data_IF_363968003221
#
_entry.id   IF_363968003221
#
_cell.length_a   1.000
_cell.length_b   1.000
_cell.length_c   1.000
_cell.angle_alpha   90.00
_cell.angle_beta   90.00
_cell.angle_gamma   90.00
#
_symmetry.space_group_name_H-M   'P 1'
#
loop_
_entity.id
_entity.type
_entity.pdbx_description
1 polymer ?
#
# COMPACT_ATOMS: atom_id res chain seq x y z
N UNK A 1 -18.69 34.77 2.14
CA UNK A 1 -17.69 34.56 2.46
C UNK A 1 -16.30 34.91 3.28
N UNK A 2 -16.06 34.38 4.46
CA UNK A 2 -15.20 34.47 5.02
C UNK A 2 -13.63 34.82 4.76
N UNK A 3 -13.28 36.02 5.37
CA UNK A 3 -11.67 36.08 4.73
C UNK A 3 -10.77 35.03 4.90
N UNK A 4 -10.93 33.85 5.94
CA UNK A 4 -10.39 32.39 5.77
C UNK A 4 -10.26 32.11 4.97
N UNK A 5 -11.57 32.24 4.12
CA UNK A 5 -11.51 31.24 2.82
C UNK A 5 -10.50 31.40 1.61
N UNK A 6 -9.82 32.39 1.88
CA UNK A 6 -8.88 33.51 0.66
C UNK A 6 -7.71 32.82 0.98
N UNK A 7 -6.90 32.63 2.27
CA UNK A 7 -6.51 32.32 3.06
C UNK A 7 -5.36 30.91 2.27
N UNK A 8 -6.59 29.92 2.67
CA UNK A 8 -6.28 28.63 2.49
C UNK A 8 -6.63 28.34 0.52
N UNK A 9 -7.10 29.03 0.28
CA UNK A 9 -6.97 28.87 -1.50
C UNK A 9 -5.93 29.94 -2.24
N UNK A 10 -5.20 30.47 -1.51
CA UNK A 10 -3.64 31.12 -1.80
C UNK A 10 -2.77 30.47 -2.06
N UNK A 11 -2.69 29.24 -0.80
CA UNK A 11 -1.47 28.35 -0.42
C UNK A 11 -1.56 27.40 -1.62
N UNK A 12 -2.53 27.52 -3.11
CA UNK A 12 -2.60 26.41 -3.91
C UNK A 12 -2.50 26.93 -4.87
N UNK A 13 -2.51 28.13 -5.17
CA UNK A 13 -2.46 29.22 -6.44
C UNK A 13 -0.73 29.98 -6.50
N UNK A 14 0.05 29.76 -6.05
CA UNK A 14 1.78 30.14 -5.85
C UNK A 14 1.73 30.06 -7.64
N UNK A 15 1.24 30.57 -8.36
CA UNK A 15 1.75 30.61 -9.69
C UNK A 15 3.09 31.36 -10.31
N UNK A 16 4.07 29.96 -10.89
CA UNK A 16 5.22 30.74 -10.85
C UNK A 16 5.01 31.86 -11.96
N UNK A 17 5.99 32.51 -10.59
CA UNK A 17 6.30 34.13 -11.34
C UNK A 17 8.01 34.19 -10.93
N UNK A 18 8.30 33.25 -11.55
CA UNK A 18 10.01 33.62 -12.22
C UNK A 18 10.20 35.04 -12.78
N UNK A 19 10.57 36.18 -11.39
CA UNK A 19 10.79 37.48 -12.08
C UNK A 19 11.86 37.92 -12.21
N UNK A 20 12.59 38.48 -12.60
CA UNK A 20 13.86 39.27 -13.48
C UNK A 20 14.04 40.87 -13.53
N UNK A 21 15.09 41.51 -12.88
CA UNK A 21 15.19 42.77 -13.31
C UNK A 21 14.14 43.54 -13.46
N UNK A 22 13.61 44.36 -12.92
CA UNK A 22 12.61 45.21 -13.31
C UNK A 22 11.31 45.63 -12.41
N UNK A 23 11.97 44.64 -11.40
CA UNK A 23 10.54 44.85 -9.82
C UNK A 23 10.79 46.57 -9.40
N UNK A 24 9.87 47.14 -8.92
CA UNK A 24 8.71 48.05 -8.39
C UNK A 24 9.50 47.72 -6.62
N UNK A 25 9.84 48.57 -6.04
CA UNK A 25 9.85 48.86 -4.63
C UNK A 25 9.04 47.90 -4.05
N UNK A 26 7.24 48.34 -4.38
CA UNK A 26 6.30 47.90 -3.85
C UNK A 26 6.10 46.40 -4.33
N UNK A 27 6.64 46.24 -5.01
CA UNK A 27 6.60 44.42 -5.23
C UNK A 27 7.64 43.50 -4.21
N UNK A 28 8.67 44.23 -3.74
CA UNK A 28 9.75 43.72 -3.30
C UNK A 28 9.11 43.92 -1.66
N UNK A 29 8.55 44.85 -1.07
CA UNK A 29 7.66 45.10 -0.33
C UNK A 29 6.22 44.14 0.38
N UNK A 30 5.95 43.89 -1.18
CA UNK A 30 4.85 43.21 -1.20
C UNK A 30 4.80 41.40 -0.97
N UNK A 31 6.39 41.14 -1.11
CA UNK A 31 6.89 39.84 -1.52
C UNK A 31 7.14 39.79 0.21
N UNK A 32 7.83 40.85 1.24
CA UNK A 32 8.63 40.39 2.04
C UNK A 32 7.55 40.65 3.28
N UNK A 33 6.33 41.09 2.84
CA UNK A 33 5.26 40.94 3.83
C UNK A 33 4.69 39.88 3.74
N UNK A 34 4.13 39.32 2.61
CA UNK A 34 3.68 37.65 2.21
C UNK A 34 4.66 36.99 2.98
N UNK A 35 6.02 36.79 3.02
CA UNK A 35 6.81 35.71 3.22
C UNK A 35 6.92 36.13 5.01
N UNK A 36 6.50 36.81 5.82
CA UNK A 36 6.52 37.68 7.04
C UNK A 36 5.38 37.10 7.68
N UNK A 37 4.35 37.04 6.31
CA UNK A 37 3.04 36.26 7.46
C UNK A 37 2.91 34.98 6.78
N UNK A 38 3.98 34.40 5.99
CA UNK A 38 3.97 32.93 6.24
C UNK A 38 5.11 32.50 7.53
N UNK A 39 6.21 32.94 7.81
CA UNK A 39 7.04 33.13 8.81
C UNK A 39 6.37 32.94 9.93
N UNK A 40 5.25 33.84 10.26
CA UNK A 40 4.44 34.21 11.31
C UNK A 40 3.21 33.30 11.92
N UNK A 41 2.86 32.34 10.24
CA UNK A 41 1.81 31.64 10.45
C UNK A 41 2.89 30.13 11.28
N UNK A 42 3.79 29.94 10.50
CA UNK A 42 4.56 28.95 10.87
C UNK A 42 4.74 28.76 12.51
N UNK A 43 5.40 29.96 12.89
CA UNK A 43 5.63 29.94 14.13
C UNK A 43 4.43 29.71 15.20
N UNK A 44 3.39 30.13 14.32
CA UNK A 44 2.72 30.23 15.60
C UNK A 44 1.48 28.67 15.37
N UNK A 45 2.16 27.66 14.14
CA UNK A 45 1.66 26.33 13.97
C UNK A 45 0.88 25.69 14.96
N UNK A 46 1.67 25.73 16.06
CA UNK A 46 1.35 24.71 17.69
C UNK A 46 0.06 25.00 17.90
N UNK A 47 -0.31 26.64 17.56
CA UNK A 47 -2.19 26.71 18.21
C UNK A 47 -2.54 26.62 17.11
N UNK A 48 -2.67 26.11 16.29
CA UNK A 48 -3.58 25.12 14.98
C UNK A 48 -4.90 25.30 15.74
N UNK A 49 -5.93 25.81 15.37
CA UNK A 49 -7.59 25.56 15.49
C UNK A 49 -7.89 25.31 14.22
N UNK A 50 -8.35 24.17 14.74
CA UNK A 50 -8.75 23.17 13.83
C UNK A 50 -10.07 24.25 12.84
N UNK A 51 -10.13 24.62 11.63
CA UNK A 51 -11.08 25.02 10.82
C UNK A 51 -12.56 24.61 11.60
N UNK A 52 -13.52 25.34 11.51
CA UNK A 52 -14.88 24.50 12.14
C UNK A 52 -15.31 23.34 11.17
N UNK A 53 -14.77 22.26 12.21
CA UNK A 53 -14.91 21.06 11.31
C UNK A 53 -16.32 20.26 11.38
N UNK A 54 -17.21 21.16 12.05
CA UNK A 54 -18.69 20.85 12.56
C UNK A 54 -19.27 20.53 10.92
N UNK A 55 -19.17 21.69 10.21
CA UNK A 55 -19.42 21.03 8.41
C UNK A 55 -18.73 19.79 8.10
N UNK A 56 -17.77 19.37 8.17
CA UNK A 56 -17.83 18.14 7.91
C UNK A 56 -18.18 17.41 8.32
N UNK A 57 -17.69 17.42 9.80
CA UNK A 57 -18.36 16.17 10.48
C UNK A 57 -19.85 15.89 10.64
N UNK A 58 -20.49 17.10 10.48
CA UNK A 58 -22.14 16.98 9.64
C UNK A 58 -22.45 16.02 8.51
N UNK A 59 -21.27 16.04 7.88
CA UNK A 59 -21.30 15.78 6.19
C UNK A 59 -20.73 14.12 6.21
N UNK A 60 -20.37 13.86 7.14
CA UNK A 60 -19.56 12.43 7.26
C UNK A 60 -20.57 11.50 8.74
N UNK A 61 -21.30 12.12 9.40
CA UNK A 61 -21.91 11.81 10.57
C UNK A 61 -23.86 11.63 9.94
N UNK A 62 -23.76 12.30 9.29
CA UNK A 62 -25.52 11.69 8.20
C UNK A 62 -24.60 10.09 7.30
N UNK A 63 -23.60 10.11 6.93
CA UNK A 63 -23.34 8.29 6.53
C UNK A 63 -23.64 7.60 7.59
N UNK A 64 -24.90 6.68 7.06
CA UNK A 64 -25.17 5.85 8.08
C UNK A 64 -23.75 4.97 8.82
N UNK A 65 -23.41 5.21 10.31
CA UNK A 65 -22.45 4.89 10.90
C UNK A 65 -22.19 3.34 10.28
N UNK A 66 -20.93 3.16 9.19
CA UNK A 66 -20.88 1.65 8.73
C UNK A 66 -20.90 0.81 9.78
N UNK A 67 -21.87 0.09 10.07
CA UNK A 67 -22.30 -0.95 10.66
C UNK A 67 -21.26 -1.84 12.05
N UNK A 68 -21.47 -2.19 12.89
CA UNK A 68 -20.72 -2.83 13.84
C UNK A 68 -20.29 -3.92 12.75
N UNK A 69 -19.12 -3.96 12.21
CA UNK A 69 -18.43 -5.43 11.62
C UNK A 69 -18.74 -6.72 12.06
N UNK A 70 -20.04 -6.29 12.24
CA UNK A 70 -21.04 -7.85 11.94
C UNK A 70 -21.57 -7.84 11.00
N UNK A 71 -20.80 -7.27 9.65
CA UNK A 71 -21.36 -7.91 8.38
C UNK A 71 -21.09 -9.56 8.93
N UNK A 72 -21.98 -10.27 8.63
CA UNK A 72 -22.29 -11.58 8.13
C UNK A 72 -22.13 -11.13 6.62
N UNK A 73 -20.62 -10.99 6.69
CA UNK A 73 -20.28 -10.66 5.24
C UNK A 73 -20.54 -11.26 3.87
N UNK A 74 -21.38 -10.78 3.06
CA UNK A 74 -22.09 -11.38 1.92
C UNK A 74 -20.56 -11.82 0.91
N UNK A 75 -20.47 -13.06 1.32
CA UNK A 75 -19.06 -13.36 1.17
C UNK A 75 -18.83 -13.52 -0.77
N UNK A 76 -19.73 -12.78 -1.77
CA UNK A 76 -19.85 -13.04 -2.70
C UNK A 76 -19.62 -12.17 -3.22
N UNK A 77 -18.98 -10.64 -3.44
CA UNK A 77 -18.61 -9.36 -3.55
C UNK A 77 -17.96 -8.91 -3.65
N UNK A 78 -16.39 -9.16 -3.19
CA UNK A 78 -15.30 -7.94 -3.08
C UNK A 78 -14.05 -8.66 -3.60
N UNK A 79 -14.11 -9.69 -4.93
CA UNK A 79 -12.73 -9.90 -5.63
C UNK A 79 -13.22 -9.25 -6.66
N UNK A 80 -12.19 -7.78 -7.22
CA UNK A 80 -11.67 -7.86 -8.52
C UNK A 80 -11.43 -8.96 -9.29
N UNK A 81 -11.58 -9.65 -10.22
CA UNK A 81 -11.61 -10.41 -11.14
C UNK A 81 -10.53 -10.04 -11.71
N UNK A 82 -9.55 -11.37 -11.10
CA UNK A 82 -8.09 -11.12 -11.53
C UNK A 82 -7.08 -12.10 -10.77
N UNK A 83 -7.03 -13.44 -11.20
CA UNK A 83 -5.81 -14.45 -11.06
C UNK A 83 -5.46 -14.54 -9.67
N UNK A 84 -4.67 -15.45 -8.92
CA UNK A 84 -4.21 -16.73 -9.16
C UNK A 84 -4.44 -18.19 -9.67
N UNK A 85 -4.71 -18.80 -10.08
CA UNK A 85 -4.38 -20.46 -10.46
C UNK A 85 -3.36 -20.40 -10.80
N UNK A 86 -2.71 -21.77 -10.59
CA UNK A 86 -1.25 -23.01 -11.35
C UNK A 86 -1.06 -22.09 -12.68
N UNK A 87 -0.09 -21.27 -12.77
CA UNK A 87 0.19 -20.31 -14.04
C UNK A 87 1.10 -21.53 -14.72
N UNK A 88 1.68 -22.57 -15.03
CA UNK A 88 2.49 -23.26 -15.16
C UNK A 88 3.03 -24.42 -14.80
N UNK A 89 2.64 -26.12 -15.51
CA UNK A 89 2.86 -27.13 -15.39
C UNK A 89 4.56 -27.31 -15.97
N UNK A 90 6.05 -27.64 -15.28
CA UNK A 90 6.62 -27.87 -16.38
C UNK A 90 7.35 -29.72 -15.92
N UNK A 91 7.09 -30.11 -17.30
CA UNK A 91 7.41 -31.56 -17.39
C UNK A 91 8.73 -31.95 -17.88
N UNK A 92 9.58 -33.26 -16.95
CA UNK A 92 9.20 -34.10 -16.40
C UNK A 92 9.13 -34.23 -14.75
N UNK A 93 9.83 -32.87 -14.43
CA UNK A 93 10.13 -32.64 -12.53
C UNK A 93 9.11 -31.25 -12.97
N UNK A 94 7.75 -31.79 -12.19
CA UNK A 94 6.50 -30.93 -12.24
C UNK A 94 6.67 -29.55 -11.88
N UNK A 95 7.45 -28.59 -12.23
CA UNK A 95 7.99 -27.56 -11.38
C UNK A 95 5.74 -26.70 -11.75
N UNK A 96 5.74 -26.68 -10.47
CA UNK A 96 4.26 -25.93 -10.40
C UNK A 96 5.02 -24.27 -10.00
N UNK A 97 5.35 -23.48 -10.91
CA UNK A 97 5.25 -22.12 -10.62
C UNK A 97 3.80 -21.48 -10.22
N UNK A 98 3.73 -21.11 -9.19
CA UNK A 98 3.00 -20.31 -8.68
C UNK A 98 3.07 -19.12 -8.42
N UNK A 99 2.89 -18.11 -9.31
CA UNK A 99 3.09 -17.13 -9.59
C UNK A 99 1.87 -16.38 -8.96
N UNK A 100 2.10 -15.98 -7.72
CA UNK A 100 1.19 -14.91 -6.50
C UNK A 100 1.31 -13.76 -7.25
N UNK A 101 1.06 -13.11 -8.50
CA UNK A 101 1.56 -12.06 -8.62
C UNK A 101 0.63 -10.67 -7.88
N UNK A 102 -0.23 -10.99 -6.96
CA UNK A 102 -0.47 -10.51 -5.65
C UNK A 102 -0.40 -11.41 -4.75
N UNK A 103 0.56 -11.60 -3.52
CA UNK A 103 0.21 -11.70 -2.34
C UNK A 103 -0.24 -10.76 -1.83
N UNK A 104 -1.44 -10.38 -1.64
CA UNK A 104 -2.45 -9.50 -1.22
C UNK A 104 -2.13 -9.61 0.25
N UNK A 105 -0.62 -9.76 0.93
CA UNK A 105 -1.01 -9.96 2.67
C UNK A 105 -1.57 -8.79 3.30
N UNK A 106 -1.47 -7.84 2.57
CA UNK A 106 -2.89 -7.14 3.05
C UNK A 106 -3.94 -7.39 3.36
N UNK A 107 -4.40 -8.66 2.60
CA UNK A 107 -5.93 -9.21 2.99
C UNK A 107 -5.61 -10.49 3.56
N UNK A 108 -4.26 -11.50 4.03
CA UNK A 108 -3.90 -12.37 4.40
C UNK A 108 -3.81 -11.75 5.67
N UNK A 109 -3.30 -10.18 6.27
CA UNK A 109 -3.45 -9.92 7.67
C UNK A 109 -4.96 -9.11 7.97
N UNK A 110 -5.74 -9.62 7.63
CA UNK A 110 -6.71 -9.04 7.68
C UNK A 110 -6.95 -7.59 7.14
N UNK A 111 -8.13 -6.69 6.23
CA UNK A 111 -8.24 -5.99 5.28
C UNK A 111 -7.99 -4.69 6.18
N UNK A 112 -7.71 -4.63 7.70
CA UNK A 112 -7.26 -3.61 8.59
C UNK A 112 -6.14 -3.28 8.82
N UNK A 113 -5.20 -4.80 8.19
CA UNK A 113 -3.42 -4.22 8.44
C UNK A 113 -3.51 -2.73 7.06
N UNK A 114 -2.69 -1.51 7.59
CA UNK A 114 -3.19 -0.29 7.47
C UNK A 114 -1.49 -0.20 6.38
N UNK A 115 -0.45 -0.78 7.15
CA UNK A 115 0.64 -0.68 6.31
C UNK A 115 1.48 -1.06 5.41
N UNK A 116 1.25 -0.60 4.29
CA UNK A 116 2.11 -1.04 3.29
C UNK A 116 3.76 -1.12 3.54
N UNK A 117 4.00 -0.42 4.03
CA UNK A 117 5.85 0.13 3.51
C UNK A 117 6.10 -0.84 4.94
N UNK A 118 5.66 -1.26 6.30
CA UNK A 118 6.48 -2.28 6.87
C UNK A 118 6.83 -3.67 6.56
N UNK A 119 5.49 -3.85 5.81
CA UNK A 119 4.89 -5.03 5.00
C UNK A 119 6.10 -4.78 3.84
N UNK A 120 6.72 -3.66 3.01
CA UNK A 120 7.22 -3.48 1.80
C UNK A 120 9.04 -4.11 1.98
N UNK A 121 9.24 -3.97 3.55
CA UNK A 121 10.04 -3.81 4.13
C UNK A 121 10.97 -4.88 4.61
N UNK A 122 9.53 -6.07 4.84
CA UNK A 122 9.98 -7.28 5.98
C UNK A 122 9.32 -8.51 5.03
N UNK A 123 8.39 -8.09 3.65
CA UNK A 123 7.81 -9.33 2.86
C UNK A 123 9.32 -10.34 2.29
N UNK A 124 10.55 -9.75 1.92
CA UNK A 124 11.10 -10.75 1.52
C UNK A 124 11.86 -11.39 2.50
N UNK A 125 11.43 -11.60 4.08
CA UNK A 125 12.22 -12.33 5.11
C UNK A 125 10.86 -13.16 5.18
N UNK A 126 9.77 -13.08 4.69
CA UNK A 126 9.01 -13.79 4.68
C UNK A 126 9.13 -15.63 4.97
N UNK A 127 8.95 -16.59 5.61
CA UNK A 127 9.33 -18.01 5.29
C UNK A 127 7.57 -19.24 5.09
N UNK A 128 7.83 -19.36 3.96
CA UNK A 128 6.78 -20.21 3.61
C UNK A 128 7.14 -21.38 3.84
N UNK A 129 6.41 -22.62 4.70
CA UNK A 129 5.97 -24.07 4.84
C UNK A 129 5.03 -23.97 4.48
N UNK A 130 5.25 -25.62 3.41
CA UNK A 130 4.47 -26.32 2.62
C UNK A 130 3.47 -27.45 3.74
N UNK A 131 2.22 -27.94 3.83
CA UNK A 131 2.29 -28.75 4.95
C UNK A 131 1.47 -29.80 4.49
N UNK A 132 0.57 -29.45 3.30
CA UNK A 132 -0.15 -30.67 2.58
C UNK A 132 -0.25 -30.21 1.14
N UNK A 133 -0.03 -30.77 0.19
CA UNK A 133 -0.50 -31.02 -1.34
C UNK A 133 -1.99 -31.54 -1.62
N UNK A 134 -3.22 -31.16 -2.19
CA UNK A 134 -4.15 -32.01 -3.09
C UNK A 134 -3.96 -32.08 -4.06
N UNK A 135 -3.79 -33.29 -4.80
CA UNK A 135 -3.63 -33.12 -6.49
C UNK A 135 -5.23 -33.25 -6.57
N UNK A 136 -4.90 -33.14 -8.16
CA UNK A 136 -6.32 -33.17 -8.93
C UNK A 136 -6.83 -34.57 -9.45
N UNK A 137 -5.86 -35.58 -9.27
CA UNK A 137 -6.82 -36.92 -8.67
C UNK A 137 -7.17 -37.59 -7.70
N UNK A 138 -7.38 -36.68 -6.20
CA UNK A 138 -7.70 -36.48 -5.25
C UNK A 138 -7.24 -36.96 -3.94
N UNK A 139 -6.04 -37.58 -4.40
CA UNK A 139 -4.61 -37.70 -3.58
C UNK A 139 -4.37 -36.61 -3.19
N UNK A 140 -3.69 -36.72 -1.64
CA UNK A 140 -3.28 -36.20 -0.59
C UNK A 140 -1.48 -36.43 -0.32
N UNK A 141 -1.11 -35.07 -0.09
CA UNK A 141 0.40 -35.50 0.45
C UNK A 141 0.41 -34.80 1.54
N UNK A 142 1.08 -35.36 2.78
CA UNK A 142 1.33 -34.54 4.19
C UNK A 142 2.65 -34.84 4.81
N UNK A 143 3.22 -34.69 4.07
CA UNK A 143 4.91 -33.86 4.70
C UNK A 143 5.63 -32.69 3.62
N UNK A 144 6.52 -31.89 5.04
CA UNK A 144 7.12 -31.33 4.63
C UNK A 144 8.10 -31.64 2.90
N UNK A 145 7.24 -30.41 2.26
CA UNK A 145 7.74 -30.12 0.51
C UNK A 145 8.98 -29.13 1.03
N UNK A 146 10.02 -29.77 0.15
CA UNK A 146 11.14 -28.40 0.05
C UNK A 146 10.48 -27.93 -0.73
N UNK A 147 10.43 -26.36 -0.48
CA UNK A 147 10.00 -25.64 -1.46
C UNK A 147 11.63 -25.42 -2.25
N UNK A 148 11.51 -25.13 -3.75
CA UNK A 148 12.70 -25.49 -4.80
C UNK A 148 13.06 -24.32 -4.87
N UNK A 149 12.17 -23.06 -4.89
CA UNK A 149 13.07 -22.03 -4.99
C UNK A 149 11.96 -20.75 -4.61
N UNK A 150 12.33 -19.56 -4.51
CA UNK A 150 11.67 -18.23 -3.48
C UNK A 150 12.42 -17.34 -4.41
N UNK A 151 11.11 -16.94 -5.51
CA UNK A 151 11.83 -15.38 -6.24
C UNK A 151 11.59 -14.90 -5.88
N UNK A 152 12.03 -13.36 -5.68
CA UNK A 152 11.47 -12.22 -5.36
C UNK A 152 11.35 -11.23 -6.59
N UNK A 153 10.41 -10.72 -6.92
CA UNK A 153 10.27 -9.65 -7.88
C UNK A 153 10.51 -8.24 -7.17
N UNK A 154 11.29 -7.16 -8.49
CA UNK A 154 11.37 -6.03 -7.92
C UNK A 154 10.59 -5.15 -7.97
N UNK A 155 9.24 -5.08 -8.55
CA UNK A 155 8.37 -4.54 -7.92
C UNK A 155 6.85 -4.84 -6.99
N UNK A 156 7.32 -3.84 -5.97
CA UNK A 156 6.76 -4.67 -4.74
C UNK A 156 6.31 -6.06 -3.92
N UNK A 157 7.29 -6.42 -4.21
CA UNK A 157 7.40 -7.52 -3.28
C UNK A 157 6.51 -8.91 -4.14
N UNK A 158 6.23 -9.41 -5.10
CA UNK A 158 5.79 -10.17 -5.59
C UNK A 158 6.58 -11.24 -5.19
N UNK A 159 5.91 -12.83 -4.80
CA UNK A 159 6.83 -13.90 -4.48
C UNK A 159 6.55 -14.96 -5.12
N UNK A 160 7.70 -15.38 -5.72
CA UNK A 160 7.08 -16.63 -6.54
C UNK A 160 7.58 -18.26 -5.84
N UNK A 161 6.36 -19.15 -5.76
CA UNK A 161 6.60 -20.45 -5.17
C UNK A 161 6.87 -21.60 -5.83
N UNK A 162 8.00 -22.10 -6.08
CA UNK A 162 8.16 -23.06 -7.01
C UNK A 162 8.27 -24.33 -6.29
N UNK A 163 7.30 -25.37 -7.03
CA UNK A 163 6.92 -26.31 -6.12
C UNK A 163 7.17 -27.83 -7.07
N UNK A 164 7.87 -28.91 -6.27
CA UNK A 164 8.02 -29.65 -7.09
C UNK A 164 7.00 -30.89 -6.88
N UNK A 165 6.49 -31.78 -7.94
CA UNK A 165 5.54 -32.32 -7.88
C UNK A 165 5.37 -33.43 -9.02
N UNK A 166 5.25 -35.02 -8.63
CA UNK A 166 4.74 -35.52 -9.96
C UNK A 166 3.33 -36.23 -10.59
N UNK A 167 2.59 -35.01 -10.01
CA UNK A 167 1.20 -35.05 -10.44
C UNK A 167 0.42 -33.65 -10.45
N UNK A 168 -0.69 -33.65 -11.25
CA UNK A 168 -1.13 -31.87 -11.69
C UNK A 168 -1.83 -31.81 -9.92
N UNK A 169 -1.26 -30.63 -9.25
CA UNK A 169 -1.90 -30.09 -7.77
C UNK A 169 -3.16 -29.06 -8.12
N UNK A 170 -4.02 -29.71 -7.72
CA UNK A 170 -5.45 -28.80 -6.61
C UNK A 170 -5.15 -27.50 -5.99
N UNK A 171 -4.67 -28.09 -4.87
CA UNK A 171 -4.50 -27.00 -3.66
C UNK A 171 -3.37 -27.73 -2.97
N UNK A 172 -3.25 -26.71 -2.10
CA UNK A 172 -1.98 -26.89 -1.38
C UNK A 172 -2.28 -26.22 0.59
N UNK A 173 -2.09 -26.70 1.49
CA UNK A 173 -1.83 -25.72 2.83
C UNK A 173 -0.46 -25.21 3.20
N UNK A 174 -0.08 -23.86 3.30
CA UNK A 174 0.89 -23.58 3.59
C UNK A 174 0.78 -22.62 4.92
N UNK A 175 2.25 -22.53 5.64
CA UNK A 175 2.14 -21.55 6.94
C UNK A 175 3.27 -20.44 6.10
N UNK A 176 2.34 -19.43 6.34
CA UNK A 176 3.81 -18.25 6.12
C UNK A 176 3.74 -18.14 7.37
N UNK A 177 5.45 -17.97 7.64
CA UNK A 177 5.94 -16.66 8.75
C UNK A 177 6.46 -15.70 8.37
N UNK A 178 6.11 -14.44 9.31
CA UNK A 178 6.67 -12.88 9.03
C UNK A 178 7.24 -12.79 10.25
N UNK A 179 8.39 -11.51 10.10
CA UNK A 179 9.00 -11.04 10.84
C UNK A 179 8.72 -9.72 11.14
N UNK A 180 7.43 -9.31 11.24
CA UNK A 180 7.06 -7.94 11.52
C UNK A 180 7.38 -6.74 12.45
N UNK A 181 7.27 -5.79 12.33
CA UNK A 181 7.75 -5.00 13.45
C UNK A 181 6.72 -4.96 14.75
N UNK A 182 6.70 -4.82 15.96
CA UNK A 182 6.24 -5.09 16.88
C UNK A 182 5.36 -3.53 16.96
N UNK A 183 3.90 -3.28 17.09
CA UNK A 183 3.16 -2.58 17.41
C UNK A 183 2.96 -2.17 19.10
N UNK A 184 3.17 -1.04 19.24
CA UNK A 184 3.53 -0.75 20.40
C UNK A 184 2.30 0.47 20.67
N UNK A 185 0.84 0.31 21.69
CA UNK A 185 0.38 1.00 21.74
C UNK A 185 0.65 2.23 23.17
N UNK A 186 1.03 3.50 23.04
CA UNK A 186 0.47 4.02 24.05
C UNK A 186 -0.77 4.91 24.49
N UNK A 187 -1.58 5.08 25.26
CA UNK A 187 -2.52 5.67 25.21
C UNK A 187 -2.31 7.09 25.65
N UNK A 188 -2.91 8.52 25.16
CA UNK A 188 -3.27 9.32 25.15
C UNK A 188 -3.94 9.81 26.61
N UNK A 189 -3.42 10.26 26.86
CA UNK A 189 -3.84 10.74 28.63
C UNK A 189 -4.45 12.38 28.79
N UNK A 190 -3.56 13.40 27.54
CA UNK A 190 -3.62 14.64 27.90
C UNK A 190 -2.99 15.65 27.06
N UNK A 191 -3.45 16.38 26.73
CA UNK A 191 -2.35 17.65 25.51
C UNK A 191 -0.87 17.74 26.69
N UNK A 192 -0.03 18.15 25.50
CA UNK A 192 1.55 17.94 26.48
C UNK A 192 2.12 17.31 27.01
N UNK A 193 1.53 15.60 26.95
CA UNK A 193 2.03 14.56 26.96
C UNK A 193 3.55 14.01 26.15
N UNK A 194 4.11 13.64 26.79
CA UNK A 194 5.32 13.34 26.04
C UNK A 194 5.61 11.76 25.95
N UNK A 195 5.69 10.92 24.91
CA UNK A 195 5.89 9.61 24.80
C UNK A 195 7.26 9.29 24.23
N UNK A 196 8.03 8.53 24.80
CA UNK A 196 9.42 7.90 24.80
C UNK A 196 9.54 7.07 23.58
N UNK A 197 10.03 6.71 22.27
CA UNK A 197 9.65 5.59 21.75
C UNK A 197 11.49 4.86 21.77
N UNK A 198 11.58 4.13 20.52
CA UNK A 198 13.61 3.51 20.23
C UNK A 198 13.46 4.51 18.94
N UNK A 199 12.24 4.99 18.26
CA UNK A 199 13.25 6.12 17.24
C UNK A 199 13.40 7.54 17.42
N UNK A 200 12.50 8.19 18.23
CA UNK A 200 12.64 9.63 19.14
C UNK A 200 10.94 9.77 20.20
N UNK A 201 11.19 11.21 20.66
CA UNK A 201 10.28 11.36 21.17
C UNK A 201 9.13 12.02 20.36
N UNK A 202 7.91 11.54 20.77
CA UNK A 202 6.08 12.12 20.49
C UNK A 202 5.58 13.04 21.65
N UNK A 203 5.48 14.18 20.60
CA UNK A 203 4.61 15.25 21.70
C UNK A 203 3.34 15.15 21.35
N UNK A 204 2.49 15.56 22.29
CA UNK A 204 1.31 15.67 22.16
C UNK A 204 0.61 16.82 21.84
N UNK A 205 0.60 17.20 20.97
CA UNK A 205 -0.12 19.08 20.60
C UNK A 205 -1.58 19.39 20.95
N UNK A 206 -2.04 18.53 20.73
CA UNK A 206 -3.75 18.68 21.23
C UNK A 206 -4.21 17.47 21.18
N UNK A 207 -5.36 16.90 22.07
CA UNK A 207 -6.20 15.83 21.98
C UNK A 207 -7.26 16.20 22.57
N UNK A 208 -8.70 15.80 21.13
CA UNK A 208 -10.07 16.08 21.60
C UNK A 208 -10.69 17.22 20.67
N UNK A 209 -12.27 17.21 20.89
CA UNK A 209 -12.38 18.13 19.98
C UNK A 209 -12.87 17.21 18.77
N UNK A 210 -12.75 15.72 19.03
CA UNK A 210 -12.75 15.04 17.07
C UNK A 210 -11.41 15.17 16.20
N UNK A 211 -10.38 15.76 17.20
CA UNK A 211 -9.11 15.46 16.57
C UNK A 211 -7.61 14.94 17.61
N UNK A 212 -6.80 14.92 16.64
CA UNK A 212 -5.25 14.62 17.66
C UNK A 212 -4.50 15.28 16.85
N UNK A 213 -3.53 15.85 17.50
CA UNK A 213 -2.98 16.62 16.91
C UNK A 213 -1.22 16.09 17.58
N UNK A 214 -0.33 15.80 16.93
CA UNK A 214 1.09 15.08 17.38
C UNK A 214 2.54 15.92 16.39
N UNK A 215 3.32 16.03 17.83
CA UNK A 215 4.58 16.38 17.25
C UNK A 215 5.39 15.47 17.37
N UNK A 216 6.31 15.06 16.12
CA UNK A 216 7.47 14.07 16.07
C UNK A 216 8.50 14.06 14.82
N UNK A 217 9.83 13.48 14.99
CA UNK A 217 10.63 13.63 13.93
C UNK A 217 10.47 13.27 12.59
N UNK A 218 10.77 13.88 11.57
CA UNK A 218 10.64 13.56 10.21
C UNK A 218 10.70 12.10 9.67
N UNK A 219 11.75 11.11 10.58
CA UNK A 219 12.24 9.84 10.00
C UNK A 219 10.50 9.07 10.53
N UNK A 220 9.61 9.59 12.11
CA UNK A 220 9.11 8.42 12.47
C UNK A 220 7.66 8.92 11.68
N UNK A 221 7.61 9.75 10.45
CA UNK A 221 6.39 10.40 9.41
C UNK A 221 5.57 8.50 9.53
N UNK A 222 6.12 7.88 9.11
CA UNK A 222 5.63 6.60 8.63
C UNK A 222 5.95 5.24 9.85
N UNK A 223 6.61 5.86 11.07
CA UNK A 223 6.22 4.92 12.05
C UNK A 223 5.25 4.71 13.16
N UNK A 224 3.87 6.20 12.93
CA UNK A 224 3.12 6.38 13.93
C UNK A 224 1.67 5.89 13.33
N UNK A 225 0.62 6.30 13.84
CA UNK A 225 -0.62 5.89 13.62
C UNK A 225 -1.10 6.46 14.84
N UNK A 226 -2.44 7.38 14.88
CA UNK A 226 -3.13 7.56 15.87
C UNK A 226 -4.67 6.64 15.43
N UNK A 227 -5.10 6.46 16.71
CA UNK A 227 -6.53 5.56 16.77
C UNK A 227 -7.28 6.48 18.12
N UNK A 228 -8.82 6.01 17.43
CA UNK A 228 -9.50 6.92 18.94
C UNK A 228 -10.79 6.02 18.50
N UNK A 229 -10.94 5.56 20.20
CA UNK A 229 -12.37 5.10 20.14
C UNK A 229 -13.02 5.57 20.76
N UNK A 230 -14.68 5.47 20.74
CA UNK A 230 -16.03 6.16 21.26
C UNK A 230 -16.00 5.15 23.03
N UNK A 231 -17.32 5.80 22.95
CA UNK A 231 -17.86 5.46 24.78
C UNK A 231 -17.88 4.19 24.67
N UNK A 232 -18.34 3.17 23.71
CA UNK A 232 -18.42 1.96 23.49
C UNK A 232 -16.94 1.31 23.22
N UNK A 233 -16.30 1.96 23.34
CA UNK A 233 -14.95 1.16 22.64
C UNK A 233 -14.88 0.62 21.14
N UNK A 234 -15.31 1.39 20.88
CA UNK A 234 -15.97 1.04 18.96
C UNK A 234 -14.48 2.02 18.13
N UNK A 235 -14.03 1.76 17.50
CA UNK A 235 -12.80 2.65 17.38
C UNK A 235 -13.52 3.28 16.28
N UNK A 236 -12.73 4.78 15.81
CA UNK A 236 -13.98 5.54 14.87
C UNK A 236 -12.72 5.88 13.92
N UNK A 237 -13.64 6.30 12.53
CA UNK A 237 -12.70 6.29 11.29
C UNK A 237 -12.15 7.85 10.93
N UNK A 238 -11.03 7.89 10.27
CA UNK A 238 -10.38 9.01 10.26
C UNK A 238 -11.18 9.94 8.69
N UNK A 239 -11.98 11.17 8.98
CA UNK A 239 -12.32 11.86 7.84
C UNK A 239 -11.45 12.41 7.26
N UNK A 240 -10.45 13.50 7.65
CA UNK A 240 -9.27 14.06 7.27
C UNK A 240 -8.06 13.72 7.97
N UNK A 241 -6.56 13.84 6.98
CA UNK A 241 -5.17 13.63 7.55
C UNK A 241 -4.35 14.86 7.27
N UNK A 242 -3.64 15.65 7.94
CA UNK A 242 -3.11 16.68 7.75
C UNK A 242 -1.46 16.61 7.85
N UNK A 243 -0.59 16.47 7.30
CA UNK A 243 0.86 16.85 7.53
C UNK A 243 1.97 17.98 7.47
N UNK A 244 2.35 18.67 8.37
CA UNK A 244 2.83 19.94 8.28
C UNK A 244 4.21 19.70 8.98
N UNK A 245 5.56 20.20 7.79
CA UNK A 245 6.67 20.82 8.99
C UNK A 245 6.45 21.46 10.21
N UNK A 246 7.27 20.82 10.96
CA UNK A 246 7.51 21.89 12.57
C UNK A 246 8.63 22.63 12.29
N UNK A 247 9.30 24.00 12.93
CA UNK A 247 10.86 24.47 12.96
C UNK A 247 10.80 24.76 14.55
N UNK A 248 11.86 25.13 14.61
CA UNK A 248 11.98 25.53 15.97
C UNK A 248 11.95 27.35 16.14
N UNK A 249 11.24 27.48 17.06
CA UNK A 249 11.00 28.77 17.28
C UNK A 249 11.70 29.90 16.68
N UNK A 250 13.35 29.70 17.66
CA UNK A 250 14.38 30.60 17.88
C UNK A 250 14.58 30.51 16.29
N UNK A 251 14.93 29.74 15.39
CA UNK A 251 14.94 29.77 14.31
C UNK A 251 14.34 30.69 13.17
N UNK A 252 13.06 30.36 13.50
CA UNK A 252 12.03 31.09 12.86
C UNK A 252 12.07 32.68 12.93
N UNK A 253 12.22 32.89 14.37
CA UNK A 253 12.39 34.38 14.81
C UNK A 253 13.47 34.84 14.04
N UNK A 254 14.78 34.37 14.21
CA UNK A 254 15.93 34.98 13.45
C UNK A 254 15.65 35.28 12.16
N UNK A 255 14.54 34.51 11.40
CA UNK A 255 14.06 34.46 10.33
C UNK A 255 13.53 36.20 10.04
N UNK A 256 12.31 36.16 10.83
CA UNK A 256 11.16 37.45 11.02
C UNK A 256 12.16 38.51 11.09
N UNK A 257 12.62 38.72 12.18
CA UNK A 257 13.49 40.04 12.47
C UNK A 257 14.90 40.33 11.28
N UNK A 258 15.10 39.04 10.64
CA UNK A 258 16.19 39.79 9.19
C UNK A 258 15.48 40.46 8.30
N UNK A 259 14.20 39.67 7.86
CA UNK A 259 13.39 40.09 6.80
C UNK A 259 12.48 41.53 7.43
N UNK A 260 12.47 42.05 8.63
CA UNK A 260 11.70 43.26 8.90
C UNK A 260 12.65 44.01 8.82
N UNK A 261 13.90 43.84 8.76
CA UNK A 261 15.15 44.64 9.02
C UNK A 261 15.57 44.98 7.10
N UNK A 262 15.51 43.83 6.83
CA UNK A 262 15.59 44.18 5.46
C UNK A 262 14.04 44.89 4.64
N UNK A 263 13.29 45.09 5.48
CA UNK A 263 11.81 45.77 5.03
C UNK A 263 12.23 47.00 5.37
N UNK A 264 12.63 47.13 6.41
CA UNK A 264 12.78 48.52 7.07
C UNK A 264 13.66 49.50 6.13
N UNK A 265 15.12 48.74 6.01
CA UNK A 265 16.20 48.89 5.24
C UNK A 265 15.74 49.55 3.31
N UNK A 266 14.74 49.17 3.02
CA UNK A 266 14.32 48.69 1.88
C UNK A 266 13.51 50.15 1.76
N UNK A 267 12.66 50.54 2.54
CA UNK A 267 11.62 51.23 2.56
C UNK A 267 12.55 52.65 2.57
N UNK A 268 13.70 52.57 3.12
CA UNK A 268 14.45 53.87 3.29
C UNK A 268 15.19 54.46 2.01
N UNK A 269 15.62 53.43 1.02
CA UNK A 269 16.80 53.10 -0.15
C UNK A 269 17.85 52.70 0.50
N UNK A 270 18.13 52.31 1.41
CA UNK A 270 19.15 51.89 1.86
C UNK A 270 19.90 50.24 1.74
N UNK A 271 19.28 49.73 0.63
CA UNK A 271 19.24 48.61 0.06
C UNK A 271 18.39 48.37 -1.28
N UNK A 272 19.05 47.96 -2.10
CA UNK A 272 18.02 47.43 -3.17
C UNK A 272 17.08 46.31 -3.49
N UNK A 273 16.03 46.56 -4.33
CA UNK A 273 14.88 45.55 -4.72
C UNK A 273 15.91 43.85 -4.83
N UNK A 274 17.12 44.30 -5.69
CA UNK A 274 17.57 42.75 -6.53
C UNK A 274 18.24 42.40 -4.99
N UNK A 275 18.94 43.09 -4.11
CA UNK A 275 19.62 42.60 -2.70
C UNK A 275 18.67 41.22 -1.98
N UNK A 276 17.38 42.21 -2.09
CA UNK A 276 16.41 41.66 -1.26
C UNK A 276 15.76 40.34 -2.10
N UNK A 277 15.91 40.60 -3.27
CA UNK A 277 15.82 39.27 -3.87
C UNK A 277 16.22 38.13 -3.61
N UNK A 278 17.70 38.37 -4.01
CA UNK A 278 18.76 37.84 -3.47
C UNK A 278 18.96 37.00 -2.30
N UNK A 279 18.35 37.19 -1.35
CA UNK A 279 18.00 37.08 -0.01
C UNK A 279 16.90 35.98 0.59
N UNK A 280 15.73 37.07 0.37
CA UNK A 280 14.62 37.06 0.62
C UNK A 280 13.41 36.57 -0.18
N UNK A 281 13.54 36.09 -1.75
CA UNK A 281 12.44 36.02 -2.54
C UNK A 281 11.91 34.04 -1.71
N UNK A 282 10.95 34.01 -2.05
CA UNK A 282 10.00 32.85 -1.33
C UNK A 282 10.98 31.70 -2.13
N UNK A 283 11.15 31.36 -2.95
CA UNK A 283 12.12 30.47 -3.52
C UNK A 283 13.42 30.19 -2.64
N UNK A 284 14.14 31.49 -2.24
CA UNK A 284 15.34 30.90 -1.20
C UNK A 284 14.65 30.29 -0.05
N UNK A 285 13.62 31.68 0.73
CA UNK A 285 13.30 30.99 1.78
C UNK A 285 12.56 29.44 2.28
N UNK A 286 11.68 28.93 0.80
CA UNK A 286 11.26 27.96 0.92
C UNK A 286 12.43 26.90 0.77
N UNK A 287 13.52 27.03 0.18
CA UNK A 287 14.60 26.18 -0.04
C UNK A 287 15.18 25.97 1.25
N UNK A 288 15.54 26.94 2.23
CA UNK A 288 15.97 27.11 3.78
C UNK A 288 15.17 26.94 4.52
N UNK A 289 13.76 26.76 4.49
CA UNK A 289 12.73 26.33 5.21
C UNK A 289 12.91 25.01 5.41
N UNK A 290 12.98 24.19 4.11
CA UNK A 290 13.15 22.77 3.44
C UNK A 290 14.14 21.91 4.57
N UNK A 291 15.66 22.55 4.27
CA UNK A 291 16.55 22.26 5.26
C UNK A 291 16.41 22.29 6.72
N UNK A 292 15.37 23.08 7.36
CA UNK A 292 15.60 23.54 8.86
C UNK A 292 14.40 22.69 9.42
N UNK A 293 13.23 21.84 8.49
CA UNK A 293 12.16 20.77 9.36
C UNK A 293 12.98 19.70 9.79
N UNK A 294 13.14 19.31 11.38
CA UNK A 294 13.84 18.81 11.49
C UNK A 294 12.54 17.78 12.33
N UNK A 295 11.35 18.46 12.31
CA UNK A 295 10.16 18.05 13.13
C UNK A 295 8.80 18.16 11.95
N UNK A 296 7.73 17.15 12.72
CA UNK A 296 6.68 17.16 11.54
C UNK A 296 5.45 16.90 12.67
N UNK A 297 4.54 17.88 12.67
CA UNK A 297 3.06 17.88 12.72
C UNK A 297 2.12 16.79 11.77
N UNK A 298 1.87 15.74 12.57
CA UNK A 298 0.46 15.07 12.27
C UNK A 298 -0.75 15.40 12.97
N UNK A 299 -1.33 15.33 12.40
CA UNK A 299 -3.14 15.69 12.82
C UNK A 299 -3.91 14.70 11.97
N UNK A 300 -4.83 14.38 12.72
CA UNK A 300 -5.46 13.48 12.51
C UNK A 300 -7.36 13.83 12.95
N UNK A 301 -7.95 14.13 12.00
CA UNK A 301 -9.61 14.23 12.35
C UNK A 301 -10.50 13.05 12.33
N UNK A 302 -11.26 13.08 13.19
CA UNK A 302 -12.24 11.42 13.18
C UNK A 302 -14.28 12.02 13.12
N UNK A 303 -14.48 11.15 12.72
CA UNK A 303 -15.98 11.30 12.79
C UNK A 303 -17.08 11.68 13.59
N UNK A 304 -16.35 11.76 14.66
CA UNK A 304 -16.93 12.48 16.25
C UNK A 304 -16.21 12.46 17.53
N UNK A 305 -16.07 13.24 18.05
CA UNK A 305 -15.84 13.37 19.40
C UNK A 305 -15.03 11.64 19.88
N UNK A 306 -14.22 11.68 20.80
CA UNK A 306 -13.59 9.96 21.14
C UNK A 306 -13.35 10.00 22.31
N UNK A 307 -13.90 8.91 23.17
CA UNK A 307 -13.40 8.58 24.59
C UNK A 307 -12.18 8.53 25.07
N UNK A 308 -11.02 7.69 23.86
CA UNK A 308 -9.71 7.29 24.24
C UNK A 308 -9.30 7.55 22.58
N UNK A 309 -7.90 8.08 22.81
CA UNK A 309 -7.13 7.89 21.99
C UNK A 309 -5.80 7.64 22.05
N UNK A 310 -5.07 6.93 20.87
CA UNK A 310 -3.96 5.97 21.28
C UNK A 310 -3.15 6.51 20.35
N UNK A 311 -1.58 6.43 20.08
CA UNK A 311 -0.77 6.60 19.34
C UNK A 311 -0.04 4.84 19.47
N UNK A 312 -0.14 4.55 18.21
CA UNK A 312 0.42 2.94 17.83
C UNK A 312 1.82 3.53 16.94
N UNK A 313 2.94 3.09 17.56
CA UNK A 313 4.20 3.36 17.07
C UNK A 313 4.79 1.91 16.66
N UNK A 314 5.38 1.76 15.54
CA UNK A 314 5.90 0.61 14.99
C UNK A 314 7.41 0.86 15.67
N UNK A 315 7.64 0.33 16.63
CA UNK A 315 9.29 -0.73 17.23
C UNK A 315 9.88 -1.31 16.03
N UNK A 316 10.84 -0.53 15.12
CA UNK A 316 11.62 -1.33 14.35
C UNK A 316 12.91 -1.96 15.08
N UNK A 317 13.30 -1.76 16.02
CA UNK A 317 13.91 -2.47 16.92
C UNK A 317 13.33 -3.09 17.54
N UNK A 318 12.53 -4.13 17.07
CA UNK A 318 11.37 -5.16 17.92
C UNK A 318 10.74 -5.79 16.53
N UNK A 319 11.29 -7.10 16.59
CA UNK A 319 10.28 -7.81 15.57
C UNK A 319 9.34 -8.96 16.44
N UNK A 320 8.32 -8.86 15.74
CA UNK A 320 7.25 -10.22 16.16
C UNK A 320 7.03 -11.08 14.94
N UNK A 321 7.34 -12.12 15.46
CA UNK A 321 7.19 -13.61 14.81
C UNK A 321 5.67 -14.13 14.49
N UNK A 322 5.17 -13.93 13.52
CA UNK A 322 3.36 -14.04 13.01
C UNK A 322 3.67 -15.18 12.25
N UNK A 323 2.52 -16.14 11.91
CA UNK A 323 2.43 -17.40 11.47
C UNK A 323 0.89 -17.49 11.10
N UNK A 324 1.01 -17.66 9.95
CA UNK A 324 -0.45 -17.08 8.94
C UNK A 324 -0.44 -18.47 8.45
N UNK A 325 -1.70 -19.33 8.54
CA UNK A 325 -1.95 -20.84 8.26
C UNK A 325 -3.49 -20.37 6.79
N UNK A 326 -2.88 -20.63 5.81
CA UNK A 326 -3.95 -20.48 4.63
C UNK A 326 -4.16 -21.75 3.77
N UNK A 327 -4.94 -22.11 2.66
CA UNK A 327 -5.24 -22.90 2.03
C UNK A 327 -5.33 -22.12 0.65
N UNK A 328 -4.38 -22.61 -0.51
CA UNK A 328 -4.18 -22.10 -2.24
C UNK A 328 -5.22 -22.02 -2.68
N UNK A 329 -7.06 -22.60 -2.14
CA UNK A 329 -8.25 -22.56 -2.88
C UNK A 329 -8.90 -21.61 -2.45
N UNK A 330 -8.44 -21.17 -1.73
CA UNK A 330 -9.32 -19.88 -0.76
C UNK A 330 -9.23 -18.70 -1.85
N UNK A 331 -8.64 -18.54 -3.07
CA UNK A 331 -8.36 -17.18 -3.27
C UNK A 331 -8.89 -16.92 -4.35
N UNK A 332 -10.18 -18.03 -5.48
CA UNK A 332 -10.39 -18.04 -6.17
C UNK A 332 -12.27 -18.51 -6.37
N UNK A 333 -12.89 -17.36 -7.25
CA UNK A 333 -14.28 -17.86 -7.56
C UNK A 333 -14.49 -18.49 -9.08
N UNK A 334 -13.55 -18.86 -9.05
CA UNK A 334 -13.71 -19.66 -10.92
C UNK A 334 -12.05 -20.41 -10.81
N UNK A 335 -12.84 -22.16 -10.80
CA UNK A 335 -11.77 -22.88 -10.54
C UNK A 335 -11.86 -23.49 -11.79
N UNK A 336 -10.18 -23.12 -12.53
CA UNK A 336 -9.94 -24.14 -13.55
C UNK A 336 -9.35 -25.24 -13.09
N UNK A 337 -9.29 -25.68 -11.88
CA UNK A 337 -9.52 -27.24 -11.06
C UNK A 337 -10.58 -27.74 -11.04
N UNK A 338 -11.81 -27.55 -11.42
CA UNK A 338 -12.89 -28.21 -11.84
C UNK A 338 -13.19 -28.25 -13.06
N UNK A 339 -12.74 -27.40 -13.77
CA UNK A 339 -12.28 -27.88 -15.46
C UNK A 339 -11.60 -29.01 -15.82
N UNK A 340 -10.11 -29.10 -14.96
CA UNK A 340 -9.36 -30.10 -15.02
C UNK A 340 -9.57 -31.33 -14.58
N UNK A 341 -10.69 -31.81 -13.42
CA UNK A 341 -10.84 -32.40 -12.71
C UNK A 341 -12.08 -33.17 -13.82
N UNK A 342 -13.02 -32.48 -14.57
CA UNK A 342 -13.82 -32.84 -15.77
C UNK A 342 -12.98 -33.41 -16.93
N UNK A 343 -11.95 -32.41 -17.02
CA UNK A 343 -11.34 -33.20 -18.31
C UNK A 343 -10.36 -34.48 -17.89
N UNK A 344 -9.87 -34.27 -17.16
CA UNK A 344 -8.71 -35.33 -16.33
C UNK A 344 -7.60 -35.39 -16.99
N UNK A 345 -7.17 -33.85 -17.44
CA UNK A 345 -6.11 -34.04 -17.74
C UNK A 345 -5.87 -32.39 -17.68
N UNK A 346 -4.16 -31.83 -17.92
CA UNK A 346 -3.86 -30.55 -18.02
C UNK A 346 -2.95 -30.37 -18.69
N UNK A 347 -2.75 -28.78 -18.83
CA UNK A 347 -1.73 -28.47 -20.11
C UNK A 347 -0.48 -28.26 -19.35
N UNK A 348 0.77 -29.01 -19.79
CA UNK A 348 1.95 -28.86 -19.40
C UNK A 348 3.21 -28.26 -20.13
N UNK A 349 4.20 -27.88 -20.11
CA UNK A 349 5.14 -27.55 -21.00
C UNK A 349 6.17 -28.28 -20.63
N UNK A 350 6.99 -28.64 -21.73
CA UNK A 350 7.88 -29.47 -21.44
C UNK A 350 9.30 -28.72 -21.67
N UNK A 351 10.28 -29.68 -20.39
CA UNK A 351 11.04 -28.64 -19.82
C UNK A 351 12.35 -28.44 -20.93
N UNK A 352 12.47 -29.68 -21.75
CA UNK A 352 14.07 -29.73 -22.60
C UNK A 352 13.12 -28.84 -24.15
N UNK A 353 12.08 -29.47 -24.13
CA UNK A 353 11.74 -28.83 -25.90
C UNK A 353 11.11 -27.34 -25.84
N UNK A 354 10.44 -26.77 -24.66
CA UNK A 354 10.09 -26.18 -24.30
C UNK A 354 8.48 -25.77 -24.73
N UNK A 355 8.29 -26.97 -25.68
CA UNK A 355 6.59 -27.19 -26.29
C UNK A 355 5.45 -27.58 -25.39
N UNK A 356 4.24 -27.36 -25.24
CA UNK A 356 3.34 -27.48 -24.63
C UNK A 356 2.78 -28.86 -25.11
N UNK A 357 2.13 -29.73 -24.06
CA UNK A 357 1.27 -30.74 -24.31
C UNK A 357 -0.29 -31.19 -22.97
N UNK A 358 -0.10 -32.08 -23.30
CA UNK A 358 -1.18 -32.66 -22.04
C UNK A 358 -0.81 -33.49 -21.16
N UNK A 359 -1.04 -33.36 -19.82
CA UNK A 359 -0.82 -34.39 -18.98
C UNK A 359 -2.20 -35.44 -18.23
N UNK A 360 -2.19 -36.06 -17.73
CA UNK A 360 -3.02 -36.64 -16.88
C UNK A 360 -2.75 -36.76 -15.27
N UNK A 361 -3.91 -36.95 -14.87
CA UNK A 361 -3.41 -36.56 -13.23
C UNK A 361 -2.59 -37.14 -12.54
N UNK A 362 -2.31 -38.02 -13.46
CA UNK A 362 -1.56 -39.19 -12.88
C UNK A 362 0.43 -38.51 -13.59
N UNK A 363 0.18 -37.89 -14.05
CA UNK A 363 1.28 -36.94 -14.17
C UNK A 363 2.05 -37.55 -15.76
N UNK A 364 1.55 -37.98 -16.26
CA UNK A 364 1.95 -38.94 -17.33
C UNK A 364 1.29 -38.30 -19.01
N UNK A 365 2.29 -38.07 -19.64
CA UNK A 365 1.98 -37.39 -21.05
C UNK A 365 0.77 -38.34 -21.60
N UNK A 366 -0.23 -37.41 -22.02
CA UNK A 366 -1.82 -38.04 -23.08
C UNK A 366 -1.20 -37.39 -23.91
N UNK A 367 -0.50 -36.44 -24.45
CA UNK A 367 -0.87 -35.85 -26.21
C UNK A 367 0.66 -35.13 -25.65
N UNK A 368 1.58 -35.85 -26.15
CA UNK A 368 2.96 -35.42 -25.80
C UNK A 368 3.46 -33.94 -26.61
N UNK A 369 4.40 -33.40 -26.08
CA UNK A 369 4.62 -31.56 -26.62
C UNK A 369 5.13 -31.83 -27.85
N UNK A 370 3.84 -30.55 -28.75
CA UNK A 370 4.33 -30.44 -29.57
C UNK A 370 3.58 -29.46 -30.29
N UNK A 371 2.95 -28.43 -29.14
CA UNK A 371 2.28 -27.01 -29.56
C UNK A 371 3.21 -25.92 -28.96
N UNK A 372 3.66 -24.91 -29.84
CA UNK A 372 4.15 -23.85 -29.23
C UNK A 372 3.23 -22.81 -28.08
N UNK A 373 1.81 -23.18 -28.29
CA UNK A 373 1.45 -22.53 -27.17
C UNK A 373 0.09 -23.76 -27.10
N UNK A 374 -0.36 -23.51 -25.75
CA UNK A 374 -1.81 -24.82 -25.66
C UNK A 374 -2.20 -24.39 -24.39
N UNK A 375 -3.67 -23.68 -24.14
CA UNK A 375 -4.67 -23.33 -23.06
C UNK A 375 -5.70 -24.28 -23.50
N UNK A 376 -5.82 -24.52 -22.39
CA UNK A 376 -7.79 -24.54 -21.78
C UNK A 376 -8.70 -23.62 -22.13
N UNK A 377 -9.74 -24.06 -22.90
CA UNK A 377 -10.88 -22.78 -22.79
C UNK A 377 -11.81 -22.94 -21.66
N UNK A 378 -11.93 -22.04 -20.60
CA UNK A 378 -12.97 -21.96 -19.86
C UNK A 378 -14.71 -22.00 -19.58
N UNK A 379 -14.83 -22.54 -19.63
CA UNK A 379 -16.55 -23.09 -19.71
C UNK A 379 -17.15 -24.08 -21.05
N UNK A 380 -16.01 -24.55 -21.17
CA UNK A 380 -16.42 -25.38 -22.82
C UNK A 380 -15.82 -27.07 -21.96
N UNK A 381 -16.59 -27.93 -21.71
CA UNK A 381 -15.72 -29.15 -21.35
C UNK A 381 -14.60 -29.27 -22.78
N UNK A 382 -13.50 -29.43 -22.13
CA UNK A 382 -12.75 -30.41 -23.26
C UNK A 382 -12.20 -29.45 -24.26
N UNK A 383 -12.38 -27.80 -24.63
CA UNK A 383 -12.35 -27.21 -25.51
C UNK A 383 -10.99 -26.84 -25.01
N UNK A 384 -9.95 -26.42 -26.34
CA UNK A 384 -8.53 -25.91 -26.19
C UNK A 384 -8.07 -24.92 -27.17
N UNK A 385 -7.15 -24.32 -26.52
CA UNK A 385 -6.70 -22.98 -28.69
C UNK A 385 -4.91 -23.93 -28.42
N UNK A 386 -5.14 -24.03 -29.37
CA UNK A 386 -3.52 -24.34 -29.77
C UNK A 386 -2.74 -23.88 -30.85
N UNK A 387 -1.39 -23.26 -30.91
CA UNK A 387 -0.55 -23.19 -31.79
C UNK A 387 0.52 -24.32 -32.21
N UNK A 388 0.58 -24.90 -33.17
CA UNK A 388 1.69 -25.67 -34.07
C UNK A 388 2.59 -24.87 -34.74
N UNK A 389 3.94 -25.01 -34.78
CA UNK A 389 5.32 -24.79 -35.73
C UNK A 389 4.65 -24.79 -37.43
N UNK A 390 3.81 -26.08 -37.26
CA UNK A 390 3.12 -25.73 -38.79
C UNK A 390 2.23 -25.24 -39.41
N UNK A 391 1.49 -25.26 -38.61
CA UNK A 391 -0.28 -24.56 -38.82
C UNK A 391 0.22 -22.44 -38.81
N UNK A 392 0.74 -22.02 -37.41
CA UNK A 392 1.30 -20.48 -37.41
C UNK A 392 0.03 -19.51 -37.23
N UNK A 393 -1.06 -20.54 -36.93
CA UNK A 393 -2.41 -19.45 -36.45
C UNK A 393 -2.97 -20.72 -35.42
N UNK A 394 -3.15 -20.23 -34.76
CA UNK A 394 -3.92 -20.87 -33.11
C UNK A 394 -5.44 -20.94 -33.67
N UNK A 395 -5.69 -22.99 -33.19
CA UNK A 395 -7.14 -23.45 -33.61
C UNK A 395 -7.43 -23.79 -32.53
N UNK A 396 -8.38 -24.07 -32.60
CA UNK A 396 -9.27 -25.10 -31.39
C UNK A 396 -9.17 -26.44 -31.40
N UNK A 397 -9.27 -26.82 -30.39
CA UNK A 397 -8.62 -28.65 -30.13
C UNK A 397 -10.35 -28.90 -28.89
N UNK A 398 -11.23 -30.30 -29.09
CA UNK A 398 -11.71 -30.77 -28.53
C UNK A 398 -11.13 -31.98 -28.05
N UNK A 399 -11.00 -31.83 -26.93
CA UNK A 399 -10.04 -33.36 -26.13
C UNK A 399 -11.14 -34.24 -25.90
N UNK A 400 -11.10 -35.65 -26.52
CA UNK A 400 -11.89 -36.81 -26.10
C UNK A 400 -11.07 -37.66 -25.16
N UNK A 401 -12.15 -37.48 -24.50
CA UNK A 401 -11.15 -38.23 -22.82
C UNK A 401 -11.57 -39.86 -22.96
N UNK A 402 -12.08 -40.36 -23.48
CA UNK A 402 -12.33 -41.77 -23.50
C UNK A 402 -11.28 -42.50 -24.14
N UNK A 403 -10.80 -41.84 -25.72
CA UNK A 403 -10.12 -41.98 -26.58
C UNK A 403 -8.29 -41.34 -26.13
N UNK A 404 -8.77 -40.68 -25.53
CA UNK A 404 -7.34 -39.78 -24.99
C UNK A 404 -6.71 -39.28 -26.16
N UNK A 405 -7.80 -38.19 -27.04
CA UNK A 405 -7.34 -37.91 -28.27
C UNK A 405 -7.31 -36.12 -28.63
N UNK A 406 -6.94 -35.10 -29.12
CA UNK A 406 -6.95 -33.94 -29.44
C UNK A 406 -7.15 -33.81 -30.32
N UNK A 407 -8.12 -33.22 -31.15
CA UNK A 407 -8.79 -32.92 -32.31
C UNK A 407 -9.31 -31.96 -32.90
N UNK A 408 -8.51 -31.28 -33.84
CA UNK A 408 -8.54 -30.06 -34.91
C UNK A 408 -10.62 -30.05 -35.11
N UNK A 409 -10.53 -29.09 -34.28
CA UNK A 409 -12.22 -28.63 -34.86
C UNK A 409 -11.82 -27.62 -36.74
N UNK A 410 -12.91 -27.98 -37.24
CA UNK A 410 -13.30 -27.58 -38.76
C UNK A 410 -13.92 -26.14 -37.84
N UNK A 411 -13.33 -25.07 -37.83
CA UNK A 411 -13.87 -23.85 -38.57
C UNK A 411 -13.56 -23.17 -39.56
#
# INVERSE_FOLDING_TARGET
>A
MSKIFKIVFTILLITNNSCSNGQSKQECLDMLDDNLALLEHLLNNDKHVATDFKEMQTTFSNQPYQKENKTKFDESSHFHKGYPPITEYIYPNTFIKLKFDRFNIAHTLDKDYPFTMDFINNIDQAIFKLKKIYFLDGSVRDQEIKVVDKIVSEQLGDQTLVLSGTKPIKSFDYSMETHLNKEVSYEITRTGQRIETSAGSIEVIHCGNGYVRIKTSEPMRHLVRILATDEKGRQLTTVAAEQRNAYKKDDLRVYITNMEQAKALLDKDEITCAEVHQKYSSEILNAELDGMADSLFLTQYFVSDFKKASIVFWDNTKEVKQVYERNSADQTDLRPEDFYEACSCVVAQDKKSELYGLIGLEGNWIIEPKFLELNAQWGTEGLFWGLTDVDKKRVEYVFDKENKKLTKTRK
#
